data_IF_853969112619
#
_entry.id   IF_853969112619
#
_cell.length_a   1.000
_cell.length_b   1.000
_cell.length_c   1.000
_cell.angle_alpha   90.00
_cell.angle_beta   90.00
_cell.angle_gamma   90.00
#
_symmetry.space_group_name_H-M   'P 1'
#
loop_
_entity.id
_entity.type
_entity.pdbx_description
1 polymer ?
#
# COMPACT_ATOMS: atom_id res chain seq x y z
N UNK A 1 19.78 -38.54 16.63
CA UNK A 1 19.41 -38.77 17.38
C UNK A 1 18.10 -37.70 17.05
N UNK A 2 17.06 -38.23 16.40
CA UNK A 2 15.78 -37.90 16.20
C UNK A 2 14.74 -37.49 17.44
N UNK A 3 13.74 -36.51 17.27
CA UNK A 3 12.53 -36.83 18.04
C UNK A 3 11.99 -35.35 17.35
N UNK A 4 11.04 -35.46 16.53
CA UNK A 4 9.79 -35.99 15.93
C UNK A 4 8.55 -35.44 16.73
N UNK A 5 7.63 -34.91 15.99
CA UNK A 5 6.18 -35.07 15.93
C UNK A 5 5.66 -34.01 16.91
N UNK A 6 4.29 -34.12 16.97
CA UNK A 6 3.28 -33.39 15.12
C UNK A 6 2.53 -32.64 16.24
N UNK A 7 1.46 -31.99 14.89
CA UNK A 7 0.23 -31.22 14.80
C UNK A 7 -0.83 -31.94 16.17
N UNK A 8 -1.64 -31.61 16.69
CA UNK A 8 -2.65 -31.91 17.31
C UNK A 8 -4.15 -30.34 16.30
N UNK A 9 -4.62 -31.61 15.35
CA UNK A 9 -6.37 -31.09 15.33
C UNK A 9 -7.63 -30.86 16.19
N UNK A 10 -7.85 -30.39 15.99
CA UNK A 10 -9.87 -30.71 15.97
C UNK A 10 -10.44 -29.60 15.25
N UNK A 11 -11.49 -30.10 14.27
CA UNK A 11 -12.41 -28.87 13.60
C UNK A 11 -13.93 -30.04 14.55
N UNK A 12 -14.82 -28.56 15.05
CA UNK A 12 -15.79 -28.92 15.34
C UNK A 12 -17.20 -28.37 13.98
N UNK A 13 -17.31 -29.55 13.21
CA UNK A 13 -18.71 -29.34 12.41
C UNK A 13 -19.84 -29.93 13.17
N UNK A 14 -21.27 -29.94 13.22
CA UNK A 14 -22.28 -30.27 13.16
C UNK A 14 -23.19 -29.10 13.12
N UNK A 15 -23.74 -29.60 11.73
CA UNK A 15 -25.14 -30.29 11.11
C UNK A 15 -26.65 -29.49 12.02
N UNK A 16 -27.88 -28.97 11.91
CA UNK A 16 -28.12 -29.60 10.46
C UNK A 16 -29.70 -29.29 10.10
N UNK A 17 -30.82 -28.91 9.48
CA UNK A 17 -31.88 -29.01 9.09
C UNK A 17 -32.20 -28.33 8.19
N UNK A 18 -32.88 -29.18 7.16
CA UNK A 18 -33.78 -29.22 5.74
C UNK A 18 -35.38 -28.59 6.01
N UNK A 19 -35.68 -27.84 4.72
CA UNK A 19 -37.03 -28.09 4.25
C UNK A 19 -37.63 -27.07 3.82
N UNK A 20 -38.74 -26.72 2.61
CA UNK A 20 -38.69 -27.35 1.45
C UNK A 20 -39.94 -26.16 0.76
N UNK A 21 -39.49 -26.09 -1.17
CA UNK A 21 -40.61 -26.14 -1.82
C UNK A 21 -41.30 -24.75 -1.59
N UNK A 22 -42.10 -24.12 -2.87
CA UNK A 22 -42.86 -24.13 -3.96
C UNK A 22 -42.76 -22.98 -4.91
N UNK A 23 -43.11 -23.12 -6.60
CA UNK A 23 -43.20 -22.79 -7.30
C UNK A 23 -44.17 -21.65 -7.73
N UNK A 24 -44.48 -20.56 -7.91
CA UNK A 24 -45.51 -20.01 -8.96
C UNK A 24 -45.20 -18.76 -10.12
N UNK A 25 -45.44 -18.95 -11.21
CA UNK A 25 -45.36 -19.11 -12.84
C UNK A 25 -46.35 -17.53 -12.54
N UNK A 26 -46.02 -17.03 -13.25
CA UNK A 26 -46.56 -15.18 -13.77
C UNK A 26 -46.13 -14.54 -14.96
N UNK A 27 -46.76 -14.77 -16.30
CA UNK A 27 -45.88 -13.82 -17.68
C UNK A 27 -47.00 -12.73 -18.13
N UNK A 28 -46.32 -11.78 -18.29
CA UNK A 28 -46.85 -10.71 -18.95
C UNK A 28 -45.68 -9.79 -19.15
N UNK A 29 -45.96 -8.37 -20.16
CA UNK A 29 -46.31 -8.54 -21.47
C UNK A 29 -45.01 -7.59 -22.00
N UNK A 30 -45.12 -7.34 -23.13
CA UNK A 30 -43.47 -5.88 -24.04
C UNK A 30 -44.18 -4.73 -24.13
N UNK A 31 -43.32 -3.76 -24.31
CA UNK A 31 -42.97 -3.24 -25.34
C UNK A 31 -41.95 -1.99 -24.42
N UNK A 32 -41.00 -1.58 -24.94
CA UNK A 32 -40.07 -0.20 -25.68
C UNK A 32 -39.19 -0.08 -24.77
N UNK A 33 -38.32 0.31 -26.16
CA UNK A 33 -37.08 0.98 -24.95
C UNK A 33 -36.54 1.77 -25.81
N UNK A 34 -37.45 2.83 -24.73
CA UNK A 34 -37.21 4.55 -24.97
C UNK A 34 -35.46 4.67 -25.10
N UNK A 35 -34.51 4.86 -26.10
CA UNK A 35 -33.65 5.37 -25.77
C UNK A 35 -33.59 7.00 -25.69
N UNK A 36 -33.76 7.03 -23.99
CA UNK A 36 -32.96 8.05 -23.93
C UNK A 36 -31.95 7.99 -23.56
N UNK A 37 -30.73 8.98 -24.27
CA UNK A 37 -29.16 9.54 -23.86
C UNK A 37 -29.47 9.90 -22.68
N UNK A 38 -28.66 9.18 -21.26
CA UNK A 38 -28.59 9.72 -20.46
C UNK A 38 -27.65 10.40 -20.27
N UNK A 39 -27.67 11.72 -20.77
CA UNK A 39 -27.15 12.97 -20.39
C UNK A 39 -26.41 12.77 -18.69
N UNK A 40 -25.08 11.88 -18.27
CA UNK A 40 -24.91 11.76 -17.25
C UNK A 40 -24.38 12.94 -16.83
N UNK A 41 -25.44 13.91 -15.97
CA UNK A 41 -25.24 15.44 -15.49
C UNK A 41 -23.97 14.74 -14.48
N UNK A 42 -22.67 15.14 -14.14
CA UNK A 42 -22.08 14.44 -13.07
C UNK A 42 -22.68 15.22 -11.82
N UNK A 43 -22.89 14.53 -10.34
CA UNK A 43 -23.67 14.95 -9.92
C UNK A 43 -22.81 14.77 -8.29
N UNK A 44 -23.30 15.85 -7.22
CA UNK A 44 -22.19 15.57 -6.32
C UNK A 44 -22.10 15.19 -5.62
N UNK A 45 -22.33 13.61 -6.13
CA UNK A 45 -21.86 12.47 -5.24
C UNK A 45 -20.50 11.70 -6.33
N UNK A 46 -20.62 12.22 -7.49
CA UNK A 46 -19.22 11.72 -8.66
C UNK A 46 -17.84 11.91 -7.94
N UNK A 47 -17.34 12.69 -6.51
CA UNK A 47 -16.40 12.75 -6.08
C UNK A 47 -15.66 11.68 -5.46
N UNK A 48 -16.38 10.33 -5.38
CA UNK A 48 -16.04 8.94 -4.98
C UNK A 48 -15.92 8.36 -6.54
N UNK A 49 -16.04 8.48 -7.72
CA UNK A 49 -16.66 7.50 -8.93
C UNK A 49 -14.70 7.53 -8.99
N UNK A 50 -14.94 5.95 -9.38
CA UNK A 50 -13.38 5.78 -9.64
C UNK A 50 -12.85 6.25 -11.05
N UNK A 51 -13.71 6.39 -11.67
CA UNK A 51 -13.77 7.21 -13.17
C UNK A 51 -12.40 8.15 -12.94
N UNK A 52 -12.92 9.07 -12.25
CA UNK A 52 -11.80 10.40 -11.74
C UNK A 52 -10.35 10.04 -11.13
N UNK A 53 -10.36 8.91 -10.70
CA UNK A 53 -8.96 8.73 -9.51
C UNK A 53 -7.91 8.00 -10.92
N UNK A 54 -7.41 8.94 -11.53
CA UNK A 54 -6.18 8.98 -12.12
C UNK A 54 -4.88 7.77 -11.09
N UNK A 55 -4.88 6.94 -11.77
CA UNK A 55 -3.69 6.07 -11.12
C UNK A 55 -2.38 6.72 -11.56
N UNK A 56 -1.95 7.56 -10.53
CA UNK A 56 -0.49 7.65 -10.63
C UNK A 56 0.47 7.17 -10.61
N UNK A 57 1.68 6.46 -11.35
CA UNK A 57 2.57 5.99 -11.87
C UNK A 57 3.43 6.08 -10.26
N UNK A 58 3.56 4.85 -9.35
CA UNK A 58 4.69 5.22 -8.73
C UNK A 58 6.00 5.48 -9.34
N UNK A 59 6.43 6.96 -8.58
CA UNK A 59 7.67 7.40 -8.55
C UNK A 59 8.90 6.46 -8.19
N UNK A 60 10.28 5.79 -9.11
CA UNK A 60 11.12 4.96 -8.19
C UNK A 60 12.19 5.78 -8.34
N UNK A 61 12.45 5.42 -6.90
CA UNK A 61 14.55 5.86 -6.67
C UNK A 61 15.43 4.95 -6.87
N UNK A 62 16.34 5.30 -6.58
CA UNK A 62 17.43 4.41 -6.54
C UNK A 62 19.00 5.09 -5.40
N UNK A 63 18.79 3.43 -4.26
CA UNK A 63 19.82 4.10 -3.58
C UNK A 63 21.04 3.74 -4.15
N UNK A 64 21.71 4.79 -3.64
CA UNK A 64 22.91 4.83 -4.44
C UNK A 64 24.28 3.86 -3.30
N UNK A 65 24.21 3.44 -2.45
CA UNK A 65 24.79 2.43 -1.78
C UNK A 65 24.94 1.16 -1.86
N UNK A 66 23.28 0.77 -2.11
CA UNK A 66 23.10 -0.64 -2.71
C UNK A 66 22.13 -0.94 -3.59
N UNK A 67 22.33 0.08 -4.72
CA UNK A 67 22.05 0.34 -6.13
C UNK A 67 20.10 -0.21 -6.37
N UNK A 68 20.00 -0.86 -4.97
CA UNK A 68 18.22 -1.52 -5.14
C UNK A 68 17.16 0.29 -5.54
N UNK A 69 16.40 -0.10 -6.30
CA UNK A 69 15.18 0.62 -6.12
C UNK A 69 13.98 0.29 -5.60
N UNK A 70 13.82 1.73 -5.13
CA UNK A 70 12.43 1.94 -4.46
C UNK A 70 11.59 2.71 -4.68
N UNK A 71 10.34 2.32 -4.35
CA UNK A 71 9.23 3.46 -4.24
C UNK A 71 9.26 4.67 -3.75
N UNK A 72 9.03 5.83 -4.05
CA UNK A 72 9.41 7.04 -3.53
C UNK A 72 8.21 8.16 -4.02
N UNK A 73 6.72 7.20 -4.11
CA UNK A 73 5.71 8.10 -4.32
C UNK A 73 5.14 8.39 -2.96
N UNK A 74 5.81 7.75 -1.49
CA UNK A 74 5.85 8.50 -0.59
C UNK A 74 6.44 8.75 0.40
N UNK A 75 7.01 9.39 1.86
CA UNK A 75 8.18 9.94 1.98
C UNK A 75 8.43 8.58 3.00
N UNK A 76 7.46 8.05 3.38
CA UNK A 76 7.68 6.58 3.94
C UNK A 76 8.56 5.51 3.56
N UNK A 77 8.42 5.62 1.77
CA UNK A 77 9.04 4.58 1.11
C UNK A 77 10.55 4.29 1.40
N UNK A 78 11.48 5.81 1.50
CA UNK A 78 12.69 6.39 1.48
C UNK A 78 12.67 5.39 2.94
N UNK A 79 11.78 6.04 3.92
CA UNK A 79 12.78 5.62 5.45
C UNK A 79 12.13 3.89 5.52
N UNK A 80 11.29 3.48 5.27
CA UNK A 80 11.68 2.08 5.31
C UNK A 80 13.04 1.27 4.64
N UNK A 81 12.92 2.24 3.18
CA UNK A 81 14.64 1.69 2.78
C UNK A 81 15.77 1.32 3.52
N UNK A 82 15.87 2.82 4.60
CA UNK A 82 17.21 3.00 5.33
C UNK A 82 17.01 1.89 6.22
N UNK A 83 15.75 1.87 7.02
CA UNK A 83 15.37 1.42 8.69
C UNK A 83 15.46 -0.35 7.96
N UNK A 84 14.97 -0.89 6.75
CA UNK A 84 15.49 -2.48 6.85
C UNK A 84 16.66 -2.94 6.00
N UNK A 85 17.44 -1.57 5.54
CA UNK A 85 18.88 -2.06 5.36
C UNK A 85 20.02 -1.55 5.96
N UNK A 86 20.96 -1.97 6.35
CA UNK A 86 22.10 -1.17 6.57
C UNK A 86 22.93 -0.31 5.47
N UNK A 87 23.17 0.72 5.79
CA UNK A 87 24.08 1.55 4.24
C UNK A 87 24.94 2.12 5.23
N UNK A 88 26.40 2.54 4.87
CA UNK A 88 27.45 3.07 5.09
C UNK A 88 26.73 5.03 4.57
N UNK A 89 26.95 5.54 5.86
CA UNK A 89 26.45 7.22 5.36
C UNK A 89 27.38 7.88 4.78
N UNK A 90 26.88 8.43 3.92
CA UNK A 90 27.98 9.67 2.94
C UNK A 90 28.43 10.87 3.38
N UNK A 91 27.69 11.69 4.48
CA UNK A 91 28.13 12.42 5.14
C UNK A 91 27.55 12.22 6.81
N UNK A 92 27.09 13.73 7.43
CA UNK A 92 26.75 13.54 8.40
C UNK A 92 25.70 15.12 8.50
N UNK A 93 24.26 14.93 9.29
CA UNK A 93 23.32 16.18 9.50
C UNK A 93 24.45 17.22 10.24
N UNK A 94 23.97 18.45 10.01
CA UNK A 94 24.37 19.28 10.40
C UNK A 94 23.73 20.13 11.87
N UNK A 95 22.93 19.36 12.28
CA UNK A 95 22.04 19.77 13.14
C UNK A 95 21.83 19.31 14.48
N UNK A 96 21.68 17.36 14.31
CA UNK A 96 21.88 16.76 15.37
C UNK A 96 23.28 15.91 15.23
N UNK A 97 24.23 16.29 13.72
CA UNK A 97 25.35 15.14 14.26
C UNK A 97 25.32 13.41 13.59
N UNK A 98 23.60 13.36 13.15
CA UNK A 98 23.48 11.54 12.51
C UNK A 98 24.03 11.17 11.70
N UNK A 99 23.47 10.27 11.06
CA UNK A 99 24.10 9.64 9.86
C UNK A 99 23.30 10.19 9.22
N UNK A 100 23.67 10.50 7.51
CA UNK A 100 22.94 10.97 6.48
C UNK A 100 23.49 10.08 5.27
N UNK A 101 22.61 9.90 4.32
CA UNK A 101 21.97 8.63 3.30
C UNK A 101 22.20 9.25 2.30
N UNK A 102 22.39 8.91 0.77
CA UNK A 102 22.10 9.26 -0.54
C UNK A 102 21.07 8.64 -1.12
N UNK A 103 20.41 8.95 -2.21
CA UNK A 103 19.68 8.34 -3.03
C UNK A 103 19.56 9.37 -4.73
N UNK A 104 18.78 8.17 -5.77
CA UNK A 104 19.03 9.52 -6.68
C UNK A 104 17.33 8.80 -6.97
N UNK A 105 16.47 10.34 -6.86
CA UNK A 105 14.55 10.47 -7.37
C UNK A 105 14.61 9.92 -8.70
N UNK A 106 13.45 9.86 -9.01
CA UNK A 106 12.99 9.70 -10.10
C UNK A 106 12.91 10.45 -11.70
N UNK A 107 13.61 12.09 -11.13
CA UNK A 107 14.48 13.02 -11.83
C UNK A 107 15.51 13.01 -11.75
N UNK A 108 16.64 11.94 -11.69
CA UNK A 108 17.76 11.63 -11.90
C UNK A 108 19.04 12.44 -10.45
N UNK A 109 18.42 12.77 -10.02
CA UNK A 109 18.42 14.33 -8.87
C UNK A 109 19.27 13.49 -7.55
N UNK A 110 20.32 13.75 -7.20
CA UNK A 110 20.85 13.61 -5.84
C UNK A 110 20.13 14.17 -4.70
N UNK A 111 19.32 13.20 -4.22
CA UNK A 111 18.73 13.56 -2.09
C UNK A 111 19.56 12.60 -1.18
N UNK A 112 18.91 13.62 -0.19
CA UNK A 112 20.04 13.20 0.80
C UNK A 112 18.56 12.86 1.94
N UNK A 113 18.85 11.90 2.88
CA UNK A 113 17.56 11.17 3.58
C UNK A 113 18.37 11.05 4.94
N UNK A 114 17.65 11.16 5.95
CA UNK A 114 18.55 11.43 7.36
C UNK A 114 17.20 11.12 8.37
N UNK A 115 16.69 10.98 9.68
CA UNK A 115 15.74 11.39 10.58
C UNK A 115 16.49 11.55 11.80
N UNK A 116 16.35 12.87 11.59
CA UNK A 116 16.78 13.79 12.77
C UNK A 116 15.90 13.65 14.14
N UNK A 117 14.70 13.10 14.49
CA UNK A 117 13.55 12.88 15.10
C UNK A 117 14.63 11.79 16.12
N UNK A 118 14.90 10.92 15.07
CA UNK A 118 14.94 9.41 15.84
C UNK A 118 16.78 9.35 16.19
N UNK A 119 17.49 10.33 16.00
CA UNK A 119 18.76 10.53 15.99
C UNK A 119 18.92 11.64 17.59
N UNK A 120 18.08 12.56 17.81
CA UNK A 120 18.33 13.49 18.74
C UNK A 120 18.07 12.97 20.68
N UNK A 121 16.79 11.62 20.11
CA UNK A 121 16.29 11.19 21.06
C UNK A 121 17.61 10.16 21.74
N UNK A 122 19.00 9.49 20.97
CA UNK A 122 20.02 9.29 21.62
C UNK A 122 20.96 9.85 22.20
N UNK A 123 21.15 11.70 22.05
CA UNK A 123 21.99 12.48 22.07
C UNK A 123 21.26 13.00 23.72
N UNK A 124 19.88 13.26 23.79
CA UNK A 124 19.54 13.76 25.07
C UNK A 124 19.47 12.69 26.16
N UNK A 125 19.85 11.63 25.84
CA UNK A 125 19.76 10.38 27.28
C UNK A 125 21.40 10.55 27.85
N UNK A 126 21.73 11.30 27.40
CA UNK A 126 23.21 11.99 28.75
C UNK A 126 23.14 12.53 30.23
#
# INVERSE_FOLDING_TARGET
MENSFANIYASTMKSERRMSNERNHGSYESSAPVHQQQHHEATEHDAVNNRFIEKRVPEVAYCLSCRTQFSESLPNDIIQHYINRRHEPCCRCLYCNGPMYRYRDSKDNVQYYHDCHRYKRFLDAS
#
